data_IF_399970924039
#
_entry.id   IF_399970924039
#
_cell.length_a   1.000
_cell.length_b   1.000
_cell.length_c   1.000
_cell.angle_alpha   90.00
_cell.angle_beta   90.00
_cell.angle_gamma   90.00
#
_symmetry.space_group_name_H-M   'P 1'
#
loop_
_entity.id
_entity.type
_entity.pdbx_description
1 polymer ?
#
# COMPACT_ATOMS: atom_id res chain seq x y z
N UNK A 1 -20.79 -4.64 -10.26
CA UNK A 1 -20.43 -6.06 -9.79
C UNK A 1 -21.12 -7.02 -10.59
N UNK A 2 -19.84 -8.10 -11.11
CA UNK A 2 -20.56 -9.06 -12.10
C UNK A 2 -19.77 -10.26 -11.86
N UNK A 3 -20.57 -11.35 -11.93
CA UNK A 3 -20.02 -12.63 -12.00
C UNK A 3 -20.58 -13.00 -13.66
N UNK A 4 -19.39 -14.30 -13.90
CA UNK A 4 -19.86 -14.75 -15.74
C UNK A 4 -20.18 -13.81 -16.69
N UNK A 5 -19.55 -12.16 -16.29
CA UNK A 5 -20.20 -11.37 -16.85
C UNK A 5 -21.55 -10.64 -16.86
N UNK A 6 -22.30 -11.26 -16.51
CA UNK A 6 -23.61 -11.02 -15.79
C UNK A 6 -23.32 -10.39 -14.16
N UNK A 7 -23.99 -9.29 -14.62
CA UNK A 7 -24.41 -8.59 -12.95
C UNK A 7 -25.33 -9.01 -11.81
N UNK A 8 -24.78 -8.94 -11.19
CA UNK A 8 -25.14 -9.35 -9.36
C UNK A 8 -25.89 -8.38 -8.94
N UNK A 9 -27.08 -9.20 -8.35
CA UNK A 9 -27.71 -8.66 -7.09
C UNK A 9 -27.38 -8.31 -6.03
N UNK A 10 -26.76 -6.99 -5.76
CA UNK A 10 -26.38 -6.51 -4.46
C UNK A 10 -26.84 -5.93 -3.29
N UNK A 11 -27.85 -6.61 -3.11
CA UNK A 11 -28.75 -6.80 -2.26
C UNK A 11 -28.09 -7.98 -1.18
N UNK A 12 -28.17 -8.91 -1.80
CA UNK A 12 -27.53 -10.34 -1.58
C UNK A 12 -26.23 -10.58 -1.34
N UNK A 13 -25.46 -9.46 -1.34
CA UNK A 13 -24.24 -9.55 -1.17
C UNK A 13 -23.97 -8.64 -0.21
N UNK A 14 -22.72 -9.33 0.93
CA UNK A 14 -22.95 -8.31 2.65
C UNK A 14 -21.24 -7.61 2.19
N UNK A 15 -20.99 -6.70 2.39
CA UNK A 15 -19.65 -6.21 2.71
C UNK A 15 -19.14 -6.50 4.33
N UNK A 16 -17.93 -6.53 4.28
CA UNK A 16 -17.31 -6.51 5.79
C UNK A 16 -16.46 -5.56 5.69
N UNK A 17 -16.29 -5.19 6.87
CA UNK A 17 -15.55 -4.23 7.25
C UNK A 17 -13.92 -4.13 7.26
N UNK A 18 -13.90 -5.63 6.78
CA UNK A 18 -12.43 -6.09 6.84
C UNK A 18 -12.05 -6.63 5.22
N UNK A 19 -12.89 -5.87 4.53
CA UNK A 19 -12.61 -6.15 2.97
C UNK A 19 -13.03 -7.42 1.96
N UNK A 20 -13.73 -8.26 3.09
CA UNK A 20 -14.46 -9.35 1.86
C UNK A 20 -15.74 -9.36 2.36
N UNK A 21 -16.45 -9.96 0.84
CA UNK A 21 -17.54 -9.96 0.11
C UNK A 21 -18.29 -11.71 1.13
N UNK A 22 -19.15 -11.59 1.00
CA UNK A 22 -20.10 -12.48 1.76
C UNK A 22 -21.60 -12.52 1.18
N UNK A 23 -22.04 -13.99 0.18
CA UNK A 23 -23.26 -14.27 -0.08
C UNK A 23 -23.43 -15.00 1.06
N UNK A 24 -24.75 -15.39 0.40
CA UNK A 24 -25.67 -16.74 1.24
C UNK A 24 -25.07 -17.99 -0.22
N UNK A 25 -24.99 -17.54 -1.05
CA UNK A 25 -24.55 -18.95 -2.14
C UNK A 25 -23.22 -18.75 -2.72
N UNK A 26 -22.53 -19.98 -2.58
CA UNK A 26 -21.07 -20.14 -3.35
C UNK A 26 -21.22 -19.33 -3.95
N UNK A 27 -19.69 -18.56 -4.21
CA UNK A 27 -19.00 -17.56 -5.54
C UNK A 27 -18.85 -18.91 -6.68
N UNK A 28 -19.07 -18.37 -8.08
CA UNK A 28 -18.13 -19.28 -9.34
C UNK A 28 -17.36 -19.62 -9.02
N UNK A 29 -17.24 -21.17 -9.51
CA UNK A 29 -15.90 -21.72 -9.48
C UNK A 29 -15.27 -21.49 -10.72
N UNK A 30 -15.39 -21.08 -11.35
CA UNK A 30 -14.54 -20.80 -12.60
C UNK A 30 -13.77 -19.47 -12.68
N UNK A 31 -12.43 -19.59 -12.05
CA UNK A 31 -11.63 -18.20 -12.54
C UNK A 31 -11.75 -17.20 -13.10
N UNK A 32 -11.17 -16.16 -12.51
CA UNK A 32 -11.57 -14.77 -13.48
C UNK A 32 -12.81 -14.47 -13.06
N UNK A 33 -14.19 -14.97 -13.58
CA UNK A 33 -15.40 -14.98 -13.49
C UNK A 33 -15.77 -13.73 -12.81
N UNK A 34 -15.38 -13.37 -11.32
CA UNK A 34 -16.36 -12.53 -10.37
C UNK A 34 -14.98 -11.06 -10.53
N UNK A 35 -15.70 -10.11 -11.10
CA UNK A 35 -15.01 -8.60 -11.23
C UNK A 35 -15.95 -7.85 -10.29
N UNK A 36 -15.35 -7.30 -9.03
CA UNK A 36 -15.97 -6.47 -8.15
C UNK A 36 -14.81 -4.70 -8.37
N UNK A 37 -16.06 -3.70 -9.08
CA UNK A 37 -15.58 -2.39 -8.90
C UNK A 37 -15.49 -2.00 -6.74
N UNK A 38 -14.49 -1.36 -6.46
CA UNK A 38 -14.73 -1.05 -5.44
C UNK A 38 -13.66 0.69 -4.92
N UNK A 39 -14.83 1.66 -4.36
CA UNK A 39 -14.27 2.82 -3.94
C UNK A 39 -13.73 2.94 -2.78
N UNK A 40 -12.50 2.87 -2.54
CA UNK A 40 -12.18 2.13 -0.80
C UNK A 40 -11.52 3.40 -0.42
N UNK A 41 -10.77 3.38 0.64
CA UNK A 41 -9.86 4.90 1.66
C UNK A 41 -10.27 5.61 2.65
N UNK A 42 -9.86 6.36 2.94
CA UNK A 42 -10.72 7.34 3.77
C UNK A 42 -10.66 8.63 3.18
N UNK A 43 -12.08 9.04 3.09
CA UNK A 43 -12.16 10.46 2.57
C UNK A 43 -11.67 11.48 3.38
N UNK A 44 -10.88 11.38 4.59
CA UNK A 44 -10.86 11.87 5.49
C UNK A 44 -9.81 10.85 6.37
N UNK A 45 -8.42 11.05 6.03
CA UNK A 45 -7.41 10.35 6.10
C UNK A 45 -7.07 10.70 7.70
N UNK A 46 -7.12 9.59 8.80
CA UNK A 46 -6.61 9.70 9.95
C UNK A 46 -5.17 10.95 10.15
N UNK A 47 -5.30 11.92 10.94
CA UNK A 47 -4.04 12.71 11.45
C UNK A 47 -2.65 12.39 10.93
N UNK A 48 -2.54 10.97 11.91
CA UNK A 48 -1.12 10.52 12.29
C UNK A 48 -1.04 9.56 10.84
N UNK A 49 -1.57 9.43 9.61
CA UNK A 49 -1.52 8.69 8.16
C UNK A 49 -1.23 9.70 7.44
N UNK A 50 -1.51 10.86 7.69
CA UNK A 50 -1.26 12.23 7.06
C UNK A 50 0.04 12.53 7.28
N UNK A 51 0.10 12.58 8.89
CA UNK A 51 1.62 13.54 9.08
C UNK A 51 2.72 12.62 8.58
N UNK A 52 2.89 11.72 8.91
CA UNK A 52 3.74 10.48 8.18
C UNK A 52 3.73 10.87 6.55
N UNK A 53 2.74 10.80 6.15
CA UNK A 53 3.03 10.82 4.56
C UNK A 53 3.83 12.22 4.06
N UNK A 54 3.24 13.63 5.02
CA UNK A 54 4.05 14.74 4.58
C UNK A 54 5.52 14.65 5.47
N UNK A 55 5.78 14.08 6.59
CA UNK A 55 7.25 13.44 7.08
C UNK A 55 7.88 12.75 5.69
N UNK A 56 7.49 11.85 5.04
CA UNK A 56 8.01 11.44 3.74
C UNK A 56 8.09 12.71 2.78
N UNK A 57 7.30 13.64 2.43
CA UNK A 57 7.38 14.32 1.49
C UNK A 57 8.51 14.75 1.64
N UNK A 58 8.34 15.49 2.60
CA UNK A 58 9.47 16.54 2.72
C UNK A 58 11.07 15.92 3.14
N UNK A 59 11.36 14.68 3.48
CA UNK A 59 12.26 13.93 2.85
C UNK A 59 12.75 14.04 2.03
N UNK A 60 11.65 13.32 1.00
CA UNK A 60 11.78 12.87 -0.28
C UNK A 60 12.14 14.93 -1.35
N UNK A 61 11.62 15.58 -0.49
CA UNK A 61 11.80 16.95 -1.14
C UNK A 61 13.38 17.95 -0.84
N UNK A 62 13.45 17.45 0.41
CA UNK A 62 14.55 17.78 1.37
C UNK A 62 16.32 17.08 0.64
N UNK A 63 16.23 15.80 0.55
CA UNK A 63 16.93 14.98 -0.01
C UNK A 63 16.22 13.95 -1.54
N UNK A 64 16.57 14.67 -2.32
CA UNK A 64 15.89 14.14 -3.41
C UNK A 64 16.38 12.96 -3.73
N UNK A 65 16.02 11.72 -4.08
CA UNK A 65 17.07 10.25 -4.44
C UNK A 65 17.33 10.78 -5.68
N UNK A 66 18.61 11.14 -5.57
CA UNK A 66 19.51 11.00 -7.04
C UNK A 66 19.89 9.61 -6.42
N UNK A 67 19.40 9.13 -7.85
CA UNK A 67 19.84 8.03 -8.49
C UNK A 67 21.32 8.35 -8.95
N UNK A 68 22.11 8.65 -7.70
CA UNK A 68 24.00 9.18 -7.94
C UNK A 68 24.16 7.44 -8.18
N UNK A 69 24.21 6.77 -9.60
CA UNK A 69 24.70 5.43 -9.51
C UNK A 69 26.12 5.40 -9.17
N UNK A 70 26.73 4.51 -8.58
CA UNK A 70 28.66 5.30 -7.88
C UNK A 70 29.26 5.69 -8.65
N UNK A 71 29.44 7.20 -8.36
CA UNK A 71 30.76 7.01 -9.29
C UNK A 71 32.26 7.35 -8.40
N UNK A 72 32.75 6.36 -8.48
CA UNK A 72 33.94 6.62 -7.75
C UNK A 72 35.15 7.49 -8.82
N UNK A 73 35.27 8.41 -7.87
CA UNK A 73 36.32 9.56 -8.67
C UNK A 73 37.35 9.77 -7.45
N UNK A 74 38.36 8.60 -7.89
CA UNK A 74 39.32 8.91 -6.99
C UNK A 74 39.42 7.83 -5.68
N UNK A 75 40.11 8.27 -4.59
CA UNK A 75 40.26 8.11 -3.86
C UNK A 75 39.09 8.66 -2.81
N UNK A 76 37.90 8.85 -3.33
CA UNK A 76 36.71 9.37 -2.61
C UNK A 76 35.39 8.33 -2.39
N UNK A 77 35.11 7.53 -1.83
CA UNK A 77 33.93 6.90 -2.21
C UNK A 77 32.44 7.19 -1.60
N UNK A 78 31.49 7.39 -1.79
CA UNK A 78 30.21 7.57 -1.30
C UNK A 78 29.49 6.38 -1.13
N UNK A 79 29.59 5.97 -0.02
CA UNK A 79 28.57 5.04 0.26
C UNK A 79 26.73 5.42 0.31
N UNK A 80 26.20 5.09 -1.06
CA UNK A 80 25.19 4.84 -0.44
C UNK A 80 23.90 4.02 0.52
N UNK A 81 22.98 4.89 1.32
CA UNK A 81 21.92 4.38 2.27
C UNK A 81 20.85 3.43 1.85
N UNK A 82 21.09 1.85 1.56
CA UNK A 82 20.22 1.15 0.81
C UNK A 82 19.59 1.46 2.06
N UNK A 83 17.83 0.73 2.18
CA UNK A 83 16.79 0.53 2.81
C UNK A 83 17.09 -0.38 3.18
N UNK A 84 16.40 -0.98 4.33
CA UNK A 84 16.19 -2.40 5.12
C UNK A 84 15.69 -3.49 3.63
N UNK A 85 14.78 -3.20 2.89
CA UNK A 85 14.08 -3.43 1.56
C UNK A 85 15.17 -3.90 0.59
N UNK A 86 16.53 -3.34 0.31
CA UNK A 86 17.03 -3.35 -0.41
C UNK A 86 16.99 -2.00 -1.89
N UNK A 87 15.95 -1.50 -1.51
CA UNK A 87 15.68 -0.25 -2.18
C UNK A 87 16.75 0.64 -2.50
N UNK A 88 16.79 1.10 -3.82
CA UNK A 88 18.20 2.30 -4.08
C UNK A 88 17.53 3.29 -4.18
N UNK A 89 17.51 4.32 -3.41
CA UNK A 89 16.48 5.50 -3.72
C UNK A 89 15.20 5.82 -3.53
N UNK A 90 14.57 4.97 -2.10
CA UNK A 90 13.54 5.17 -1.75
C UNK A 90 13.66 6.11 -0.15
N UNK A 91 13.00 6.92 0.39
CA UNK A 91 12.58 7.45 1.38
C UNK A 91 12.17 6.49 2.28
N UNK A 92 13.21 5.95 2.75
CA UNK A 92 12.72 4.53 4.09
C UNK A 92 12.08 5.12 5.41
N UNK A 93 11.29 4.56 5.65
CA UNK A 93 10.00 4.86 6.82
C UNK A 93 10.75 4.95 8.40
N UNK A 94 11.05 5.47 8.93
CA UNK A 94 11.84 5.71 10.19
C UNK A 94 10.99 4.69 11.03
N UNK A 95 12.12 4.21 12.65
CA UNK A 95 11.33 2.92 12.98
C UNK A 95 10.50 3.96 13.72
N UNK A 96 9.96 4.73 14.11
CA UNK A 96 8.79 5.64 15.12
C UNK A 96 7.78 5.89 13.86
N UNK A 97 8.02 6.25 12.56
CA UNK A 97 7.11 6.10 11.53
C UNK A 97 6.17 4.67 11.35
N UNK A 98 7.01 3.64 11.45
CA UNK A 98 6.49 2.19 11.30
C UNK A 98 5.51 1.91 12.85
N UNK A 99 6.55 2.08 13.61
CA UNK A 99 5.66 2.20 14.69
C UNK A 99 3.96 3.26 14.97
N UNK A 100 4.33 4.24 14.48
CA UNK A 100 2.40 4.82 14.12
C UNK A 100 1.52 4.24 13.16
N UNK A 101 2.37 3.55 12.01
CA UNK A 101 1.82 2.97 11.47
C UNK A 101 0.99 1.58 11.59
N UNK A 102 1.92 1.04 12.48
CA UNK A 102 1.44 -0.29 12.49
C UNK A 102 0.01 -0.77 12.94
N UNK A 103 -0.58 -0.12 13.70
CA UNK A 103 -2.25 -0.50 13.44
C UNK A 103 -3.07 -0.30 12.30
N UNK A 104 -2.25 0.05 11.39
CA UNK A 104 -2.97 0.18 9.83
C UNK A 104 -3.01 -0.89 9.30
N UNK A 105 -1.62 -1.74 9.65
CA UNK A 105 -0.91 -2.96 8.93
C UNK A 105 -1.84 -3.64 8.73
N UNK A 106 -1.99 -4.05 7.40
CA UNK A 106 -3.42 -5.46 7.05
C UNK A 106 -2.66 -6.69 7.46
N UNK A 107 -3.13 -7.65 7.96
CA UNK A 107 -2.72 -9.25 8.31
C UNK A 107 -3.45 -9.99 7.68
N UNK A 108 -2.73 -10.66 7.17
CA UNK A 108 -3.67 -11.53 5.83
C UNK A 108 -4.32 -12.60 6.52
N UNK A 109 -5.68 -12.99 6.04
CA UNK A 109 -6.70 -13.69 6.57
C UNK A 109 -6.32 -14.97 6.55
N UNK A 110 -5.72 -16.08 7.22
CA UNK A 110 -5.56 -17.37 7.19
C UNK A 110 -6.92 -18.53 7.00
#
# INVERSE_FOLDING_TARGET
MTENGHPIDLERVRWSGAGYLRRDTGWTECEGSVRVGITHGWPDPPPVVAAVVLGIAKRAKDTPATAVGARTAGPFSETLTTGPDGSIGGVTLTPTERDLLAVYRIVAIG
#
